data_IF_213340601427
#
_entry.id   IF_213340601427
#
_cell.length_a   1.000
_cell.length_b   1.000
_cell.length_c   1.000
_cell.angle_alpha   90.00
_cell.angle_beta   90.00
_cell.angle_gamma   90.00
#
_symmetry.space_group_name_H-M   'P 1'
#
loop_
_entity.id
_entity.type
_entity.pdbx_description
1 polymer ?
#
# COMPACT_ATOMS: atom_id res chain seq x y z
N UNK A 1 6.07 12.39 -37.10
CA UNK A 1 5.62 11.09 -37.41
C UNK A 1 4.55 10.79 -35.89
N UNK A 2 3.39 10.33 -36.23
CA UNK A 2 3.20 10.07 -35.48
C UNK A 2 3.85 8.72 -34.20
N UNK A 3 3.57 9.15 -32.80
CA UNK A 3 4.51 8.24 -32.04
C UNK A 3 3.68 7.36 -32.03
N UNK A 4 3.72 6.06 -31.87
CA UNK A 4 3.01 4.98 -31.20
C UNK A 4 2.71 4.42 -29.93
N UNK A 5 1.68 4.27 -29.56
CA UNK A 5 1.04 4.16 -27.42
C UNK A 5 -0.27 3.57 -27.48
N UNK A 6 -0.04 2.82 -26.61
CA UNK A 6 -1.54 1.98 -25.88
C UNK A 6 -1.68 3.32 -24.49
N UNK A 7 -2.75 3.81 -24.39
CA UNK A 7 -3.47 4.30 -23.19
C UNK A 7 -4.39 3.91 -22.91
N UNK A 8 -3.59 3.64 -21.19
CA UNK A 8 -4.64 2.88 -19.73
C UNK A 8 -5.06 4.08 -19.29
N UNK A 9 -6.26 4.25 -18.56
CA UNK A 9 -6.68 5.22 -17.34
C UNK A 9 -6.30 4.06 -16.29
N UNK A 10 -5.33 4.15 -16.06
CA UNK A 10 -4.51 3.66 -15.04
C UNK A 10 -3.05 4.64 -13.95
N UNK A 11 -3.14 3.87 -13.25
CA UNK A 11 -1.54 4.62 -12.68
C UNK A 11 -1.73 4.24 -10.81
N UNK A 12 -0.77 4.09 -10.46
CA UNK A 12 -0.06 3.87 -8.90
C UNK A 12 -0.54 5.31 -7.81
N UNK A 13 -1.24 6.25 -8.09
CA UNK A 13 -1.96 7.13 -7.26
C UNK A 13 -3.44 6.77 -7.06
N UNK A 14 -4.37 7.13 -6.23
CA UNK A 14 -5.62 7.65 -6.34
C UNK A 14 -6.26 9.03 -6.96
N UNK A 15 -5.03 9.51 -7.73
CA UNK A 15 -5.84 11.10 -8.09
C UNK A 15 -5.96 10.82 -9.50
N UNK A 16 -6.31 9.71 -10.02
CA UNK A 16 -6.64 9.90 -11.74
C UNK A 16 -5.34 9.78 -12.62
N UNK A 17 -5.60 9.68 -13.53
CA UNK A 17 -4.38 9.90 -14.52
C UNK A 17 -4.64 8.71 -15.98
N UNK A 18 -3.44 8.40 -16.61
CA UNK A 18 -3.19 7.73 -17.57
C UNK A 18 -1.99 7.35 -17.15
N UNK A 19 -2.02 5.92 -17.70
CA UNK A 19 -0.41 5.20 -17.76
C UNK A 19 -0.56 5.14 -19.82
N UNK A 20 0.55 5.71 -20.06
CA UNK A 20 1.07 5.78 -21.61
C UNK A 20 1.88 4.75 -22.29
N UNK A 21 2.13 3.31 -22.33
CA UNK A 21 2.61 2.49 -22.70
C UNK A 21 3.22 2.70 -24.01
N UNK A 22 4.62 3.13 -24.06
CA UNK A 22 5.49 3.66 -25.46
C UNK A 22 5.64 2.37 -25.93
N UNK A 23 5.29 2.62 -27.54
CA UNK A 23 5.34 0.43 -28.20
C UNK A 23 6.57 1.00 -28.94
N UNK A 24 7.80 2.16 -28.73
CA UNK A 24 8.88 2.33 -29.69
C UNK A 24 9.58 3.06 -28.93
N UNK A 25 10.86 2.64 -28.08
CA UNK A 25 11.24 3.44 -26.85
C UNK A 25 12.40 4.42 -27.76
N UNK A 26 12.37 4.31 -29.06
CA UNK A 26 13.64 5.55 -29.62
C UNK A 26 13.13 6.74 -29.57
N UNK A 27 11.10 6.90 -29.36
CA UNK A 27 10.37 8.04 -28.93
C UNK A 27 9.98 8.61 -27.55
N UNK A 28 11.13 7.54 -26.68
CA UNK A 28 10.95 7.93 -25.19
C UNK A 28 10.68 9.27 -24.94
N UNK A 29 11.90 10.64 -25.52
CA UNK A 29 11.85 11.81 -25.03
C UNK A 29 11.37 12.59 -25.80
N UNK A 30 10.66 12.76 -27.17
CA UNK A 30 9.74 13.30 -28.27
C UNK A 30 8.26 13.20 -27.51
N UNK A 31 8.32 11.72 -26.66
CA UNK A 31 6.17 11.34 -26.00
C UNK A 31 6.81 12.61 -24.29
N UNK A 32 7.54 12.44 -23.99
CA UNK A 32 7.94 12.83 -22.67
C UNK A 32 7.83 14.82 -23.08
N UNK A 33 8.05 15.17 -23.68
CA UNK A 33 8.44 16.68 -24.58
C UNK A 33 7.10 17.09 -24.55
N UNK A 34 6.19 16.14 -25.66
CA UNK A 34 4.72 16.50 -26.26
C UNK A 34 4.13 16.62 -24.96
N UNK A 35 4.03 15.81 -23.83
CA UNK A 35 3.13 15.55 -23.04
C UNK A 35 3.28 16.78 -22.00
N UNK A 36 4.56 17.25 -21.42
CA UNK A 36 5.28 18.20 -20.71
C UNK A 36 4.49 20.30 -21.54
N UNK A 37 4.81 19.86 -22.62
CA UNK A 37 4.54 21.25 -23.67
C UNK A 37 2.82 20.91 -23.46
N UNK A 38 2.09 20.54 -24.13
CA UNK A 38 1.05 19.70 -23.81
C UNK A 38 -0.01 20.21 -22.27
N UNK A 39 0.67 20.04 -21.29
CA UNK A 39 0.25 20.26 -19.91
C UNK A 39 0.91 21.59 -18.89
N UNK A 40 1.86 22.17 -20.00
CA UNK A 40 2.32 23.81 -19.44
C UNK A 40 1.37 24.87 -18.76
N UNK A 41 -0.29 25.01 -19.51
CA UNK A 41 -1.30 25.59 -18.99
C UNK A 41 -2.26 24.80 -17.78
N UNK A 42 -1.58 23.84 -17.27
CA UNK A 42 -1.73 22.90 -16.34
C UNK A 42 -0.69 22.93 -15.21
N UNK A 43 0.11 23.80 -15.43
CA UNK A 43 1.55 23.77 -14.32
C UNK A 43 1.98 22.36 -13.88
N UNK A 44 2.18 21.51 -15.35
CA UNK A 44 2.19 20.11 -15.12
C UNK A 44 3.83 20.00 -14.67
N UNK A 45 4.24 19.03 -13.74
CA UNK A 45 5.61 19.12 -13.19
C UNK A 45 5.92 17.23 -13.09
N UNK A 46 7.21 17.02 -13.54
CA UNK A 46 7.66 16.08 -13.23
C UNK A 46 7.58 15.53 -11.47
N UNK A 47 6.99 13.98 -11.63
CA UNK A 47 6.66 13.68 -10.07
C UNK A 47 6.87 12.00 -10.54
N UNK A 48 6.84 11.30 -9.25
CA UNK A 48 6.96 9.62 -8.97
C UNK A 48 5.94 9.09 -8.54
N UNK A 49 5.64 7.89 -8.51
CA UNK A 49 4.83 7.51 -7.32
C UNK A 49 5.20 7.96 -5.50
N UNK A 50 4.53 8.68 -5.00
CA UNK A 50 4.55 9.22 -3.57
C UNK A 50 4.54 8.39 -2.76
N UNK A 51 4.75 8.44 -2.14
CA UNK A 51 5.05 7.79 -0.61
C UNK A 51 4.21 7.97 0.25
N UNK A 52 3.87 8.92 0.50
CA UNK A 52 2.79 9.03 1.52
C UNK A 52 1.50 9.32 1.04
N UNK A 53 1.36 10.04 0.11
CA UNK A 53 0.05 9.61 -0.95
C UNK A 53 -0.45 7.83 -1.25
N UNK A 54 0.32 7.00 -0.95
CA UNK A 54 0.36 5.41 -1.00
C UNK A 54 -0.03 4.88 -0.29
N UNK A 55 0.25 5.41 1.28
CA UNK A 55 -0.10 5.10 2.34
C UNK A 55 -1.34 5.95 2.82
N UNK A 56 -1.53 6.85 2.64
CA UNK A 56 -2.63 7.12 2.59
C UNK A 56 -3.95 6.37 1.73
N UNK A 57 -3.61 6.20 0.70
CA UNK A 57 -4.46 5.65 -0.33
C UNK A 57 -4.85 4.02 -0.03
N UNK A 58 -4.13 3.14 0.82
CA UNK A 58 -4.32 2.12 0.99
C UNK A 58 -3.31 1.47 -0.30
N UNK A 59 -2.51 1.85 -0.89
CA UNK A 59 -2.17 0.90 -2.03
C UNK A 59 -0.87 0.01 -1.82
N UNK A 60 -0.75 -1.29 -1.91
CA UNK A 60 -0.13 -2.51 -1.45
C UNK A 60 1.37 -1.91 -2.45
N UNK A 61 2.28 -2.45 -2.23
CA UNK A 61 3.13 -2.61 -2.61
C UNK A 61 4.36 -3.79 -2.46
N UNK A 62 4.40 -4.94 -3.49
CA UNK A 62 5.04 -6.27 -2.92
C UNK A 62 6.43 -6.19 -3.09
N UNK A 63 6.63 -6.65 -1.88
CA UNK A 63 8.24 -6.74 -1.30
C UNK A 63 8.01 -5.81 -0.17
N UNK A 64 7.80 -5.29 0.52
CA UNK A 64 7.65 -4.12 1.20
C UNK A 64 5.92 -4.65 1.92
N UNK A 65 4.83 -4.12 1.71
CA UNK A 65 3.83 -5.03 2.30
C UNK A 65 3.21 -6.00 2.33
N UNK A 66 3.58 -6.45 1.37
CA UNK A 66 2.94 -8.27 0.70
C UNK A 66 4.66 -8.98 0.65
N UNK A 67 4.51 -10.23 0.39
CA UNK A 67 5.22 -10.85 0.11
C UNK A 67 4.67 -12.15 -0.08
N UNK A 68 5.66 -13.64 -0.16
CA UNK A 68 4.53 -14.70 -0.91
C UNK A 68 4.41 -15.34 0.07
N UNK A 69 4.91 -14.96 1.68
CA UNK A 69 4.11 -15.34 3.13
C UNK A 69 3.11 -15.37 3.22
N UNK A 70 2.74 -14.09 2.31
CA UNK A 70 1.30 -13.54 2.24
C UNK A 70 -0.22 -14.03 1.17
N UNK A 71 -1.50 -13.90 2.03
CA UNK A 71 -2.16 -14.39 1.20
C UNK A 71 -3.14 -13.56 0.90
N UNK A 72 -4.19 -13.15 0.05
CA UNK A 72 -5.15 -11.75 -0.64
C UNK A 72 -6.26 -11.44 0.47
N UNK A 73 -6.46 -12.73 1.12
CA UNK A 73 -7.62 -12.59 2.37
C UNK A 73 -6.99 -11.58 3.54
N UNK A 74 -5.48 -11.66 3.95
CA UNK A 74 -5.10 -11.56 4.91
C UNK A 74 -4.57 -9.51 4.29
N UNK A 75 -4.62 -9.01 3.11
CA UNK A 75 -4.52 -7.67 2.17
C UNK A 75 -6.18 -7.24 2.28
N UNK A 76 -7.28 -7.79 2.54
CA UNK A 76 -8.40 -7.26 2.40
C UNK A 76 -8.70 -7.47 0.29
N UNK A 77 -8.01 -8.47 -0.07
CA UNK A 77 -8.12 -8.44 -1.68
C UNK A 77 -9.39 -9.33 -2.01
N UNK A 78 -10.14 -10.09 -1.41
CA UNK A 78 -11.02 -10.94 -1.48
C UNK A 78 -12.40 -10.79 -2.46
N UNK A 79 -12.38 -8.97 -2.60
CA UNK A 79 -12.91 -8.63 -3.68
C UNK A 79 -12.52 -9.27 -5.33
N UNK A 80 -11.16 -9.31 -5.43
CA UNK A 80 -10.50 -9.91 -6.48
C UNK A 80 -10.23 -11.73 -6.73
N UNK A 81 -11.02 -12.13 -5.93
CA UNK A 81 -11.18 -13.55 -5.75
C UNK A 81 -12.17 -14.39 -5.94
N UNK A 82 -12.28 -15.22 -7.41
CA UNK A 82 -13.92 -15.96 -7.44
C UNK A 82 -13.29 -17.06 -7.19
N UNK A 83 -13.60 -17.66 -6.07
CA UNK A 83 -13.35 -19.37 -6.16
C UNK A 83 -14.60 -20.39 -6.44
N UNK A 84 -15.87 -19.53 -6.94
CA UNK A 84 -16.78 -20.33 -7.53
C UNK A 84 -16.83 -20.78 -9.00
N UNK A 85 -15.23 -19.68 -9.66
CA UNK A 85 -15.53 -20.02 -11.13
C UNK A 85 -15.21 -21.41 -11.75
N UNK A 86 -15.37 -21.95 -12.55
CA UNK A 86 -14.87 -23.00 -12.73
C UNK A 86 -13.51 -23.66 -13.39
N UNK A 87 -12.32 -22.61 -13.49
CA UNK A 87 -11.39 -22.46 -13.95
C UNK A 87 -10.51 -23.10 -12.26
N UNK A 88 -9.92 -24.22 -12.23
CA UNK A 88 -8.57 -24.63 -11.36
C UNK A 88 -7.52 -23.72 -11.69
N UNK A 89 -7.70 -22.41 -10.74
CA UNK A 89 -6.18 -21.14 -10.60
C UNK A 89 -5.39 -21.90 -9.63
N UNK A 90 -4.36 -21.45 -9.64
CA UNK A 90 -3.03 -21.68 -8.95
C UNK A 90 -3.28 -21.25 -7.15
N UNK A 91 -3.35 -22.42 -6.78
CA UNK A 91 -3.67 -21.65 -4.98
C UNK A 91 -5.48 -21.93 -4.80
N UNK A 92 -6.16 -22.07 -5.84
CA UNK A 92 -7.80 -22.12 -5.25
C UNK A 92 -7.97 -23.05 -4.26
N UNK A 93 -7.74 -24.23 -4.02
CA UNK A 93 -7.84 -24.57 -2.73
C UNK A 93 -7.56 -24.51 -1.63
N UNK A 94 -6.24 -23.77 -1.54
CA UNK A 94 -5.37 -23.07 -0.34
C UNK A 94 -6.30 -21.92 0.11
N UNK A 95 -6.39 -21.32 -1.03
CA UNK A 95 -7.62 -20.10 -0.62
C UNK A 95 -8.98 -20.53 -0.48
N UNK A 96 -8.99 -21.78 -0.45
CA UNK A 96 -10.75 -22.20 -0.12
C UNK A 96 -10.50 -22.42 1.27
N UNK A 97 -9.47 -23.42 1.40
CA UNK A 97 -9.46 -23.09 3.01
C UNK A 97 -9.13 -22.19 3.53
N UNK A 98 -8.37 -21.02 3.45
CA UNK A 98 -8.74 -19.68 3.75
C UNK A 98 -9.14 -19.51 4.25
N UNK A 99 -10.18 -18.97 3.42
CA UNK A 99 -11.86 -18.46 3.30
C UNK A 99 -12.62 -19.37 4.43
N UNK A 100 -12.78 -20.43 4.42
CA UNK A 100 -13.33 -21.33 5.39
C UNK A 100 -12.81 -21.48 6.73
N UNK A 101 -11.83 -21.38 7.39
CA UNK A 101 -10.85 -21.01 8.34
C UNK A 101 -10.53 -19.46 8.80
N UNK A 102 -10.85 -18.65 8.46
CA UNK A 102 -10.55 -17.12 8.33
C UNK A 102 -8.64 -17.19 8.85
N UNK A 103 -8.45 -15.93 8.60
CA UNK A 103 -7.16 -15.50 8.58
C UNK A 103 -6.42 -15.26 10.02
N UNK A 104 -5.08 -15.33 10.01
CA UNK A 104 -4.77 -14.87 11.78
C UNK A 104 -4.45 -13.53 11.90
N UNK A 105 -3.97 -13.06 10.92
CA UNK A 105 -3.25 -11.77 10.46
C UNK A 105 -3.98 -10.98 9.31
N UNK A 106 -3.91 -9.41 9.69
CA UNK A 106 -4.98 -8.52 8.57
C UNK A 106 -3.40 -7.14 8.22
N UNK A 107 -3.49 -6.88 7.45
CA UNK A 107 -3.09 -5.31 6.53
C UNK A 107 -3.99 -4.44 7.03
N UNK A 108 -3.58 -3.47 7.57
CA UNK A 108 -3.92 -2.45 8.16
C UNK A 108 -3.28 -1.16 7.81
N UNK A 109 -4.27 0.07 8.29
CA UNK A 109 -3.66 1.54 8.36
C UNK A 109 -3.49 1.67 9.84
N UNK A 110 -2.19 2.32 10.45
CA UNK A 110 -2.26 2.43 11.40
C UNK A 110 -1.69 3.80 11.62
N UNK A 111 -2.39 4.65 12.93
CA UNK A 111 -2.41 5.86 13.56
C UNK A 111 -1.02 5.52 14.30
N UNK A 112 0.25 6.46 14.35
CA UNK A 112 1.09 6.40 15.17
C UNK A 112 1.16 7.59 16.00
N UNK A 113 1.16 7.51 17.56
CA UNK A 113 1.58 8.64 18.47
C UNK A 113 3.60 9.31 18.64
N UNK A 114 3.17 9.96 19.04
CA UNK A 114 4.74 11.21 19.45
C UNK A 114 4.72 12.04 18.25
N UNK A 115 6.48 12.52 18.35
CA UNK A 115 6.48 14.00 17.36
C UNK A 115 6.22 13.35 15.97
N UNK A 116 6.20 14.57 15.06
CA UNK A 116 6.47 14.29 13.50
C UNK A 116 7.54 13.43 12.75
N UNK A 117 7.16 12.37 12.16
CA UNK A 117 8.00 11.37 11.48
C UNK A 117 9.08 12.38 10.70
N UNK A 118 10.50 12.28 10.76
CA UNK A 118 11.06 13.25 9.61
C UNK A 118 11.70 11.97 8.36
N UNK A 119 11.63 11.11 8.34
CA UNK A 119 12.35 10.05 7.62
C UNK A 119 11.42 8.71 7.82
N UNK A 120 11.34 8.39 6.62
CA UNK A 120 10.30 6.75 6.22
C UNK A 120 11.32 5.28 7.10
N UNK A 121 10.57 4.40 7.26
CA UNK A 121 10.82 3.45 7.86
C UNK A 121 12.24 2.57 6.55
N UNK A 122 13.06 2.02 6.72
CA UNK A 122 13.91 1.27 5.71
C UNK A 122 13.73 -0.25 6.24
N UNK A 123 13.55 -0.75 7.75
CA UNK A 123 13.04 -1.79 8.50
C UNK A 123 11.63 -2.28 8.24
N UNK A 124 11.42 -3.11 8.21
CA UNK A 124 10.21 -3.34 9.23
C UNK A 124 10.04 -2.93 10.61
N UNK A 125 9.10 -2.49 11.54
CA UNK A 125 9.11 -2.32 12.67
C UNK A 125 8.28 -3.16 13.67
N UNK A 126 8.57 -3.50 14.36
CA UNK A 126 7.87 -4.84 15.26
C UNK A 126 6.58 -4.29 15.94
N UNK A 127 5.87 -5.19 16.03
CA UNK A 127 4.49 -4.50 16.59
C UNK A 127 4.23 -5.18 18.25
N UNK A 128 4.53 -5.42 19.25
CA UNK A 128 4.42 -5.55 20.41
C UNK A 128 2.70 -5.28 20.86
N UNK A 129 2.15 -5.96 21.54
CA UNK A 129 0.91 -5.75 22.16
C UNK A 129 1.21 -7.00 23.21
N UNK A 130 0.97 -6.54 24.21
CA UNK A 130 0.61 -7.55 26.03
C UNK A 130 2.16 -8.20 26.28
N UNK A 131 3.35 -7.69 25.71
CA UNK A 131 4.35 -8.56 25.41
C UNK A 131 4.93 -9.37 24.31
N UNK A 132 3.88 -9.69 23.61
CA UNK A 132 3.89 -10.41 22.73
C UNK A 132 4.59 -10.13 21.43
N UNK A 133 4.91 -10.53 20.17
CA UNK A 133 4.61 -9.71 18.87
C UNK A 133 3.68 -10.52 18.42
N UNK A 134 3.20 -9.32 17.50
CA UNK A 134 1.75 -9.30 17.39
C UNK A 134 1.70 -8.96 15.49
N UNK A 135 2.78 -8.85 15.06
CA UNK A 135 2.97 -8.00 13.66
C UNK A 135 3.80 -7.45 13.45
N UNK A 136 4.14 -6.51 12.03
CA UNK A 136 4.95 -5.83 11.79
C UNK A 136 4.34 -3.93 11.26
N UNK A 137 4.91 -2.89 11.56
CA UNK A 137 4.64 -1.65 9.95
C UNK A 137 5.99 -1.85 9.26
N UNK A 138 5.25 -2.16 7.67
CA UNK A 138 5.78 -2.29 6.70
C UNK A 138 5.97 -0.78 5.82
N UNK A 139 5.57 0.16 6.45
CA UNK A 139 5.62 1.07 6.14
C UNK A 139 5.12 2.33 7.25
N UNK A 140 6.03 3.46 7.14
CA UNK A 140 5.05 4.50 7.76
C UNK A 140 5.92 5.99 7.17
N UNK A 141 5.02 7.42 7.31
CA UNK A 141 5.71 8.63 6.94
C UNK A 141 4.63 9.19 7.99
N UNK A 142 4.97 10.60 8.15
CA UNK A 142 3.98 11.85 8.73
C UNK A 142 2.92 12.20 7.59
N UNK A 143 1.68 12.12 6.94
CA UNK A 143 0.66 12.78 6.34
C UNK A 143 0.60 14.21 7.04
N UNK A 144 1.12 15.10 5.95
CA UNK A 144 0.67 16.41 5.90
C UNK A 144 -1.05 16.89 6.04
N UNK A 145 -1.40 16.53 5.21
CA UNK A 145 -3.33 15.96 4.98
C UNK A 145 -3.86 15.49 6.27
N UNK A 146 -3.69 14.65 6.91
CA UNK A 146 -4.06 13.74 7.95
C UNK A 146 -3.28 14.88 9.41
N UNK A 147 -2.07 15.45 9.32
CA UNK A 147 -1.60 15.98 10.02
C UNK A 147 -1.14 15.18 10.97
N UNK A 148 -1.09 13.69 10.80
CA UNK A 148 -0.60 12.56 11.87
C UNK A 148 0.10 12.04 11.37
N UNK A 149 0.97 11.02 11.56
CA UNK A 149 1.79 9.75 11.58
C UNK A 149 1.16 8.96 11.16
N UNK A 150 1.21 7.90 10.26
CA UNK A 150 0.48 7.26 9.29
C UNK A 150 1.43 6.34 9.03
N UNK A 151 1.04 4.81 8.99
CA UNK A 151 1.79 3.74 8.57
C UNK A 151 0.79 2.48 8.07
N UNK A 152 1.34 1.01 7.47
CA UNK A 152 0.36 0.62 7.21
C UNK A 152 1.18 -0.67 7.38
N UNK A 153 0.29 -1.74 7.66
CA UNK A 153 1.33 -3.34 8.66
C UNK A 153 0.28 -4.27 8.74
N UNK A 154 0.78 -5.38 9.06
CA UNK A 154 0.67 -6.91 9.00
C UNK A 154 0.34 -7.07 10.45
N UNK A 155 -1.11 -7.19 11.27
CA UNK A 155 -1.57 -7.49 12.35
C UNK A 155 -2.08 -8.63 13.14
N UNK A 156 -1.44 -8.75 14.12
CA UNK A 156 -2.50 -10.12 14.14
C UNK A 156 -4.23 -9.93 14.54
N UNK A 157 -5.21 -11.02 13.93
CA UNK A 157 -6.46 -10.31 13.91
C UNK A 157 -7.40 -10.00 15.24
N UNK A 158 -6.66 -10.87 16.71
CA UNK A 158 -7.15 -10.47 17.99
C UNK A 158 -6.83 -9.44 18.33
N UNK A 159 -5.92 -8.41 18.12
CA UNK A 159 -5.24 -7.29 17.98
C UNK A 159 -6.08 -6.24 17.53
N UNK A 160 -6.62 -6.34 15.93
CA UNK A 160 -7.29 -6.11 15.48
C UNK A 160 -8.89 -5.49 16.16
N UNK A 161 -9.19 -6.75 15.87
CA UNK A 161 -10.62 -6.98 16.90
C UNK A 161 -10.63 -6.38 18.07
N UNK A 162 -9.90 -6.24 18.76
CA UNK A 162 -9.91 -6.24 20.33
C UNK A 162 -9.53 -3.93 20.38
N UNK A 163 -9.27 -3.73 18.97
CA UNK A 163 -9.35 -2.17 19.02
C UNK A 163 -8.28 -1.02 19.79
N UNK A 164 -7.69 -2.27 20.57
CA UNK A 164 -6.44 -2.30 21.77
C UNK A 164 -5.27 -1.33 21.06
N UNK A 165 -4.48 -0.26 21.61
CA UNK A 165 -3.75 0.58 21.19
C UNK A 165 -2.03 -0.64 21.20
N UNK A 166 -1.82 -0.70 20.57
CA UNK A 166 -0.41 -1.52 20.55
C UNK A 166 1.28 -0.89 20.87
N UNK A 167 2.38 -1.23 20.79
CA UNK A 167 3.37 -0.72 20.82
C UNK A 167 4.21 -0.84 19.41
N UNK A 168 4.63 -0.11 18.84
CA UNK A 168 5.91 0.11 17.70
C UNK A 168 6.64 0.34 17.73
N UNK A 169 8.24 -0.41 18.18
CA UNK A 169 9.58 -0.43 17.89
C UNK A 169 10.09 -0.33 16.93
N UNK A 170 10.21 1.05 17.01
CA UNK A 170 10.81 2.19 15.68
C UNK A 170 12.44 2.05 15.60
N UNK A 171 12.98 2.73 14.97
CA UNK A 171 14.43 2.25 14.97
C UNK A 171 15.28 2.73 16.12
N UNK A 172 14.80 4.35 16.95
CA UNK A 172 15.50 5.21 18.24
C UNK A 172 14.10 5.32 19.06
N UNK A 173 12.58 4.55 18.92
CA UNK A 173 11.83 4.94 20.15
C UNK A 173 10.93 3.78 19.98
N UNK A 174 9.83 4.26 20.51
CA UNK A 174 8.74 3.30 21.12
C UNK A 174 7.70 4.33 20.97
N UNK A 175 6.55 4.05 19.84
CA UNK A 175 5.34 4.58 19.68
C UNK A 175 3.97 3.75 20.29
N UNK A 176 3.00 3.99 20.44
CA UNK A 176 1.78 3.79 20.56
C UNK A 176 0.99 3.66 19.31
N UNK A 177 0.78 2.85 18.83
CA UNK A 177 -0.18 2.71 17.58
C UNK A 177 -1.64 2.22 17.80
N UNK A 178 -2.18 2.45 16.65
CA UNK A 178 -3.87 2.09 16.80
C UNK A 178 -4.36 1.55 15.44
N UNK A 179 -4.80 0.53 15.17
CA UNK A 179 -4.99 -0.50 13.83
C UNK A 179 -6.37 0.70 13.40
N UNK A 180 -6.27 0.98 12.01
CA UNK A 180 -8.00 1.23 11.17
C UNK A 180 -8.11 0.50 10.15
N UNK A 181 -8.84 1.05 9.45
CA UNK A 181 -9.47 0.32 8.00
C UNK A 181 -8.78 1.15 7.29
N UNK A 182 -8.63 0.82 5.63
CA UNK A 182 -7.78 1.43 4.95
C UNK A 182 -9.02 1.65 3.66
N UNK A 183 -8.58 2.80 2.85
CA UNK A 183 -8.17 3.89 2.95
C UNK A 183 -7.65 4.48 3.93
N UNK A 184 -6.88 5.52 4.49
CA UNK A 184 -6.73 6.48 5.38
C UNK A 184 -7.37 7.73 4.68
N UNK A 185 -7.57 7.99 4.06
CA UNK A 185 -8.26 8.86 3.60
C UNK A 185 -9.33 8.56 2.73
#
# INVERSE_FOLDING_TARGET
GSIPVIVARSGWSKQGGYEIYLMDSAYGTDLWDHVKEAGDPYEIRPGTPNYIERLESGLLSYGADTDAESNPFELGLDRFIDLEQSVDFIGKQALSRIRDQGVSRLFKGVFLDGPKLTTINEERWLITHRGRVVGYVSAAAFSPRLESNIAVGMIATDVVQSGESFEVKCEDCVRSGIAVDLPLL
#
